data_IF_537434617667
#
_entry.id   IF_537434617667
#
_cell.length_a   1.000
_cell.length_b   1.000
_cell.length_c   1.000
_cell.angle_alpha   90.00
_cell.angle_beta   90.00
_cell.angle_gamma   90.00
#
_symmetry.space_group_name_H-M   'P 1'
#
loop_
_entity.id
_entity.type
_entity.pdbx_description
1 polymer ?
#
# COMPACT_ATOMS: atom_id res chain seq x y z
N UNK A 1 7.34 1.95 -23.59
CA UNK A 1 6.90 2.94 -22.64
C UNK A 1 6.26 2.73 -21.63
N UNK A 2 5.53 3.51 -20.50
CA UNK A 2 5.61 3.12 -18.87
C UNK A 2 3.93 3.30 -19.00
N UNK A 3 3.57 4.52 -19.98
CA UNK A 3 2.23 5.01 -19.75
C UNK A 3 1.17 3.81 -19.75
N UNK A 4 1.11 2.90 -20.08
CA UNK A 4 0.33 1.76 -20.87
C UNK A 4 -0.34 1.68 -19.75
N UNK A 5 0.47 1.36 -18.95
CA UNK A 5 -0.11 0.87 -17.29
C UNK A 5 -0.46 2.11 -16.06
N UNK A 6 -0.66 3.33 -16.52
CA UNK A 6 -0.98 4.08 -15.77
C UNK A 6 -2.43 5.30 -16.86
N UNK A 7 -2.63 4.31 -17.82
CA UNK A 7 -4.37 4.39 -18.25
C UNK A 7 -5.12 4.42 -17.45
N UNK A 8 -6.15 5.15 -17.86
CA UNK A 8 -7.69 5.00 -16.96
C UNK A 8 -8.27 3.82 -16.63
N UNK A 9 -8.16 3.04 -17.64
CA UNK A 9 -8.28 1.34 -17.90
C UNK A 9 -8.16 0.86 -16.76
N UNK A 10 -6.77 0.81 -17.16
CA UNK A 10 -5.34 -0.15 -16.37
C UNK A 10 -5.55 0.67 -15.09
N UNK A 11 -5.74 1.85 -14.59
CA UNK A 11 -5.84 2.21 -12.81
C UNK A 11 -7.43 1.57 -12.11
N UNK A 12 -8.59 1.57 -13.39
CA UNK A 12 -9.62 0.93 -12.35
C UNK A 12 -9.89 -0.77 -12.46
N UNK A 13 -8.51 -1.28 -12.89
CA UNK A 13 -8.10 -2.78 -12.85
C UNK A 13 -7.32 -3.05 -11.71
N UNK A 14 -6.96 -1.87 -11.66
CA UNK A 14 -5.43 -2.01 -9.99
C UNK A 14 -6.65 -1.49 -8.62
N UNK A 15 -7.83 -0.92 -9.17
CA UNK A 15 -8.44 -0.59 -8.34
C UNK A 15 -8.92 -1.88 -7.22
N UNK A 16 -9.24 -3.06 -7.26
CA UNK A 16 -9.68 -3.84 -6.33
C UNK A 16 -8.38 -4.97 -5.57
N UNK A 17 -6.73 -4.16 -5.71
CA UNK A 17 -5.99 -4.30 -5.32
C UNK A 17 -5.61 -3.29 -4.59
N UNK A 18 -5.52 -1.85 -5.06
CA UNK A 18 -5.19 -0.97 -4.47
C UNK A 18 -6.37 -0.81 -2.98
N UNK A 19 -7.79 -1.49 -3.10
CA UNK A 19 -8.85 -1.16 -1.92
C UNK A 19 -7.82 -2.44 -1.10
N UNK A 20 -7.97 -3.29 -1.43
CA UNK A 20 -7.28 -4.51 -0.55
C UNK A 20 -5.97 -4.00 0.25
N UNK A 21 -4.93 -3.46 -0.37
CA UNK A 21 -3.77 -2.52 0.63
C UNK A 21 -4.17 -1.84 1.26
N UNK A 22 -5.08 -1.41 1.30
CA UNK A 22 -5.74 0.10 2.31
C UNK A 22 -6.43 -0.50 3.44
N UNK A 23 -7.17 -1.71 2.94
CA UNK A 23 -7.70 -2.86 4.08
C UNK A 23 -7.18 -3.47 4.77
N UNK A 24 -6.08 -4.18 4.22
CA UNK A 24 -4.64 -4.88 4.99
C UNK A 24 -4.01 -4.04 5.80
N UNK A 25 -3.46 -2.70 5.62
CA UNK A 25 -3.14 -1.55 6.14
C UNK A 25 -3.60 -1.19 7.18
N UNK A 26 -5.20 -1.15 7.22
CA UNK A 26 -6.35 -0.39 8.01
C UNK A 26 -6.30 -1.37 9.36
N UNK A 27 -6.51 -2.81 8.55
CA UNK A 27 -7.10 -3.59 9.45
C UNK A 27 -5.14 -3.76 10.66
N UNK A 28 -4.31 -4.06 10.15
CA UNK A 28 -3.04 -3.99 10.70
C UNK A 28 -2.68 -2.99 11.93
N UNK A 29 -3.43 -1.75 11.83
CA UNK A 29 -3.12 -0.74 12.33
C UNK A 29 -4.30 -1.00 13.50
N UNK A 30 -5.47 -1.62 12.84
CA UNK A 30 -6.48 -1.85 14.17
C UNK A 30 -6.33 -2.86 14.82
N UNK A 31 -5.74 -4.06 14.56
CA UNK A 31 -4.82 -5.09 14.80
C UNK A 31 -3.59 -4.31 16.75
N UNK A 32 -2.93 -3.72 15.93
CA UNK A 32 -1.94 -2.97 16.67
C UNK A 32 -2.49 -1.86 18.01
N UNK A 33 -3.96 -1.60 17.52
CA UNK A 33 -4.17 -0.20 18.55
C UNK A 33 -3.24 0.51 18.68
N UNK A 34 -3.71 1.28 19.87
CA UNK A 34 -3.87 2.78 20.17
C UNK A 34 -3.34 2.42 21.69
N UNK A 35 -3.86 1.44 22.55
CA UNK A 35 -4.21 1.50 23.85
C UNK A 35 -2.74 2.20 24.55
N UNK A 36 -1.52 1.80 24.18
CA UNK A 36 -0.71 2.27 24.83
C UNK A 36 0.14 3.24 24.42
N UNK A 37 -0.92 4.52 23.28
CA UNK A 37 -0.46 5.82 23.04
C UNK A 37 -0.51 6.13 21.55
N UNK A 38 -0.26 7.28 21.01
CA UNK A 38 -0.61 7.71 19.62
C UNK A 38 0.29 6.76 18.80
N UNK A 39 -0.23 6.58 17.61
CA UNK A 39 0.47 6.04 16.55
C UNK A 39 0.95 7.33 15.25
N UNK A 40 2.27 6.80 14.59
CA UNK A 40 2.74 7.34 13.82
C UNK A 40 2.26 7.33 12.39
N UNK A 41 0.99 7.85 12.04
CA UNK A 41 0.45 7.49 10.91
C UNK A 41 0.62 7.61 9.25
N UNK A 42 1.95 8.13 9.42
CA UNK A 42 2.74 8.36 7.99
C UNK A 42 3.56 6.80 8.22
N UNK A 43 4.32 6.79 9.15
CA UNK A 43 4.96 5.62 8.68
C UNK A 43 4.12 4.14 8.88
N UNK A 44 2.76 3.76 9.29
CA UNK A 44 2.18 2.85 9.69
C UNK A 44 1.12 3.06 8.35
N UNK A 45 1.07 4.08 7.57
CA UNK A 45 -0.39 3.91 6.74
C UNK A 45 0.60 4.57 5.86
N UNK A 46 0.52 6.11 5.58
CA UNK A 46 0.43 6.98 4.73
C UNK A 46 1.92 6.82 3.54
N UNK A 47 3.10 6.11 4.17
CA UNK A 47 4.43 6.00 3.31
C UNK A 47 3.91 4.05 2.83
N UNK A 48 3.39 3.21 3.44
CA UNK A 48 3.42 2.05 2.97
C UNK A 48 2.61 1.88 1.87
N UNK A 49 0.75 2.36 2.21
CA UNK A 49 0.02 2.34 0.80
C UNK A 49 0.23 3.27 -0.25
N UNK A 50 1.43 3.72 -0.92
CA UNK A 50 1.22 4.40 -2.14
C UNK A 50 2.97 3.59 -2.67
N UNK A 51 3.64 3.11 -1.34
CA UNK A 51 4.90 2.24 -1.77
C UNK A 51 4.45 0.55 -2.50
N UNK A 52 3.39 0.06 -1.68
CA UNK A 52 2.90 -1.41 -2.21
C UNK A 52 2.88 -1.74 -3.65
N UNK A 53 1.48 -0.33 -3.76
CA UNK A 53 1.33 -0.07 -4.81
C UNK A 53 2.05 0.01 -5.77
N UNK A 54 3.11 0.87 -5.80
CA UNK A 54 4.16 1.52 -7.17
C UNK A 54 4.98 0.25 -6.81
N UNK A 55 5.31 -0.33 -6.20
CA UNK A 55 6.46 -1.50 -5.94
C UNK A 55 5.78 -2.86 -6.93
N UNK A 56 4.43 -3.27 -6.03
CA UNK A 56 3.87 -4.15 -6.92
C UNK A 56 3.61 -4.03 -8.57
N UNK A 57 3.17 -2.85 -9.35
CA UNK A 57 3.18 -2.14 -10.39
C UNK A 57 4.74 -2.75 -10.97
N UNK A 58 5.80 -2.25 -10.54
CA UNK A 58 7.22 -2.34 -11.04
C UNK A 58 7.76 -3.68 -10.86
N UNK A 59 6.77 -5.19 -10.14
CA UNK A 59 7.01 -6.31 -10.26
C UNK A 59 7.76 -6.56 -9.01
N UNK A 60 7.99 -6.14 -7.81
CA UNK A 60 9.03 -5.95 -6.59
C UNK A 60 8.31 -7.92 -5.92
N UNK A 61 8.88 -8.31 -5.52
CA UNK A 61 8.16 -9.40 -4.83
C UNK A 61 8.05 -8.82 -2.93
N UNK A 62 7.00 -9.73 -2.73
CA UNK A 62 6.12 -8.71 -1.37
C UNK A 62 7.40 -8.87 -0.37
N UNK A 63 8.56 -9.16 0.06
CA UNK A 63 9.37 -9.60 1.11
C UNK A 63 9.87 -8.66 1.12
N UNK A 64 10.46 -7.41 -0.15
CA UNK A 64 11.21 -6.35 -0.30
C UNK A 64 10.56 -4.95 -0.07
N UNK A 65 9.23 -5.53 0.49
CA UNK A 65 8.29 -4.01 0.32
C UNK A 65 8.64 -2.84 1.51
N UNK A 66 8.64 -4.22 2.74
CA UNK A 66 9.04 -3.87 4.33
C UNK A 66 9.95 -3.21 4.20
N UNK A 67 11.54 -3.21 3.53
CA UNK A 67 12.86 -2.73 3.65
C UNK A 67 12.53 -1.42 3.07
N UNK A 68 11.72 -1.53 1.86
CA UNK A 68 11.74 0.09 1.03
C UNK A 68 10.95 0.81 1.33
N UNK A 69 10.19 0.80 2.38
CA UNK A 69 9.24 1.51 3.21
C UNK A 69 9.09 1.53 4.73
#
# INVERSE_FOLDING_TARGET
MVEQIFTQEAVEKLQPYIQKTVDDLLEDLKQKGCADGPVHLVKIFALPAPSYVIYTILGAPFHDLEYLT
#
